data_IF_587393400548
#
_entry.id   IF_587393400548
#
_cell.length_a   1.000
_cell.length_b   1.000
_cell.length_c   1.000
_cell.angle_alpha   90.00
_cell.angle_beta   90.00
_cell.angle_gamma   90.00
#
_symmetry.space_group_name_H-M   'P 1'
#
loop_
_entity.id
_entity.type
_entity.pdbx_description
1 polymer ?
#
# COMPACT_ATOMS: atom_id res chain seq x y z
N UNK A 1 -2.97 -13.71 5.86
CA UNK A 1 -2.86 -14.84 6.96
C UNK A 1 -1.49 -14.43 8.16
N UNK A 2 -1.58 -14.67 9.11
CA UNK A 2 -0.66 -14.15 9.81
C UNK A 2 0.65 -15.51 10.39
N UNK A 3 1.83 -15.17 10.27
CA UNK A 3 3.04 -15.68 10.93
C UNK A 3 2.43 -17.10 11.67
N UNK A 4 1.41 -16.63 12.79
CA UNK A 4 1.39 -17.91 13.69
C UNK A 4 0.27 -18.13 13.31
N UNK A 5 -0.73 -18.34 11.96
CA UNK A 5 -2.27 -18.99 11.15
C UNK A 5 -1.16 -19.70 10.91
N UNK A 6 -0.29 -19.21 9.65
CA UNK A 6 0.83 -20.10 8.84
C UNK A 6 1.42 -20.84 9.46
N UNK A 7 2.55 -21.24 10.29
CA UNK A 7 2.98 -21.97 11.61
C UNK A 7 1.77 -23.43 11.78
N UNK A 8 0.34 -22.52 12.04
CA UNK A 8 -0.53 -24.07 12.57
C UNK A 8 -0.45 -24.30 11.39
N UNK A 9 -1.09 -24.03 10.24
CA UNK A 9 -1.26 -24.58 8.94
C UNK A 9 -0.25 -25.70 8.26
N UNK A 10 1.20 -24.89 8.45
CA UNK A 10 1.71 -25.94 8.16
C UNK A 10 2.51 -27.16 8.76
N UNK A 11 2.18 -26.91 10.37
CA UNK A 11 2.15 -27.86 11.48
C UNK A 11 0.90 -29.08 11.38
N UNK A 12 0.23 -28.37 11.25
CA UNK A 12 -1.38 -29.63 10.55
C UNK A 12 -0.84 -30.48 9.24
N UNK A 13 0.40 -29.49 8.69
CA UNK A 13 0.65 -30.65 7.24
C UNK A 13 1.42 -31.66 7.70
N UNK A 14 1.72 -31.45 8.75
CA UNK A 14 3.24 -32.32 9.25
C UNK A 14 4.57 -31.77 8.82
N UNK A 15 4.61 -30.17 8.40
CA UNK A 15 5.25 -30.03 7.63
C UNK A 15 5.64 -28.27 9.00
N UNK A 16 7.71 -28.02 8.71
CA UNK A 16 8.02 -26.78 9.30
C UNK A 16 8.21 -26.13 8.58
N UNK A 17 7.35 -24.84 8.72
CA UNK A 17 7.18 -23.63 8.19
C UNK A 17 8.50 -22.92 7.97
N UNK A 18 8.94 -22.54 9.39
CA UNK A 18 10.40 -21.84 9.08
C UNK A 18 11.48 -22.58 7.84
N UNK A 19 11.65 -24.08 7.89
CA UNK A 19 12.41 -24.64 6.94
C UNK A 19 11.90 -24.71 5.47
N UNK A 20 10.28 -24.25 5.19
CA UNK A 20 10.00 -24.31 3.96
C UNK A 20 9.93 -22.76 4.13
N UNK A 21 9.92 -21.63 4.78
CA UNK A 21 9.81 -20.44 4.37
C UNK A 21 11.68 -19.92 3.98
N UNK A 22 12.88 -20.53 4.57
CA UNK A 22 14.03 -20.64 4.15
C UNK A 22 14.14 -20.74 3.01
N UNK A 23 13.31 -22.43 2.69
CA UNK A 23 13.94 -22.92 1.33
C UNK A 23 13.15 -22.16 -0.09
N UNK A 24 11.98 -21.41 0.57
CA UNK A 24 11.15 -20.75 -0.86
C UNK A 24 12.01 -19.56 -0.72
N UNK A 25 12.61 -19.09 -0.03
CA UNK A 25 13.43 -17.63 -0.39
C UNK A 25 15.13 -18.04 -1.42
N UNK A 26 15.05 -19.40 -1.94
CA UNK A 26 16.50 -19.64 -2.67
C UNK A 26 15.81 -20.15 -4.13
N UNK A 27 16.41 -19.22 -5.55
CA UNK A 27 16.15 -19.97 -6.94
C UNK A 27 16.17 -21.45 -6.65
N UNK A 28 15.13 -21.50 -7.69
CA UNK A 28 15.04 -22.95 -8.12
C UNK A 28 14.10 -23.95 -7.39
N UNK A 29 13.34 -22.91 -6.53
CA UNK A 29 12.19 -23.56 -5.46
C UNK A 29 10.96 -23.93 -5.97
N UNK A 30 10.68 -25.25 -5.56
CA UNK A 30 9.44 -25.73 -6.08
C UNK A 30 8.06 -26.02 -4.56
N UNK A 31 7.31 -25.88 -4.97
CA UNK A 31 6.34 -25.56 -4.44
C UNK A 31 6.06 -27.09 -3.88
N UNK A 32 5.56 -26.97 -2.37
CA UNK A 32 5.79 -28.36 -2.07
C UNK A 32 3.93 -28.72 -1.33
N UNK A 33 3.53 -30.09 -1.84
CA UNK A 33 2.00 -29.76 -1.47
C UNK A 33 1.98 -30.04 0.54
N UNK A 34 1.24 -29.14 0.71
CA UNK A 34 0.22 -29.74 2.24
C UNK A 34 -0.29 -31.05 2.52
N UNK A 35 -0.85 -31.35 1.21
CA UNK A 35 -1.95 -33.14 1.60
C UNK A 35 -2.71 -32.38 2.56
N UNK A 36 -3.38 -31.19 2.61
CA UNK A 36 -4.53 -30.57 3.34
C UNK A 36 -5.66 -30.21 2.33
N UNK A 37 -7.03 -30.28 2.85
CA UNK A 37 -8.21 -29.62 2.19
C UNK A 37 -8.60 -28.75 2.80
N UNK A 38 -9.06 -27.70 2.18
CA UNK A 38 -9.69 -26.52 2.77
C UNK A 38 -10.43 -26.07 1.86
N UNK A 39 -11.95 -25.92 2.88
CA UNK A 39 -13.37 -25.37 2.45
C UNK A 39 -13.66 -24.30 3.14
N UNK A 40 -14.41 -23.25 2.55
CA UNK A 40 -14.45 -21.76 2.92
C UNK A 40 -15.86 -21.22 2.06
N UNK A 41 -16.29 -20.02 2.46
CA UNK A 41 -17.49 -19.30 1.57
C UNK A 41 -17.05 -17.61 2.35
N UNK A 42 -17.13 -17.24 1.22
CA UNK A 42 -17.08 -15.79 1.38
C UNK A 42 -18.26 -14.94 1.34
N UNK A 43 -19.19 -14.32 2.11
CA UNK A 43 -19.92 -13.35 1.43
C UNK A 43 -19.97 -11.85 1.68
N UNK A 44 -19.79 -11.45 0.55
CA UNK A 44 -19.34 -9.94 -0.05
C UNK A 44 -20.99 -8.89 -0.60
N UNK A 45 -20.94 -7.70 0.22
CA UNK A 45 -21.60 -6.88 -0.55
C UNK A 45 -20.87 -6.12 -1.06
N UNK A 46 -21.47 -5.63 -2.12
CA UNK A 46 -20.26 -4.10 -3.19
C UNK A 46 -21.33 -3.06 -3.10
N UNK A 47 -20.62 -1.91 -2.57
CA UNK A 47 -21.13 -0.70 -1.70
C UNK A 47 -20.63 0.55 -2.97
N UNK A 48 -21.17 0.95 -3.78
CA UNK A 48 -20.11 2.31 -4.47
C UNK A 48 -20.50 3.51 -3.59
N UNK A 49 -19.49 4.47 -3.60
CA UNK A 49 -19.20 5.97 -2.60
C UNK A 49 -18.31 6.29 -3.55
N UNK A 50 -19.02 7.98 -3.51
CA UNK A 50 -17.93 8.61 -4.40
C UNK A 50 -16.71 9.34 -3.47
N UNK A 51 -15.62 9.28 -3.82
CA UNK A 51 -14.68 9.95 -3.33
C UNK A 51 -13.83 11.16 -4.05
N UNK A 52 -12.73 11.32 -3.87
CA UNK A 52 -12.15 13.00 -4.82
C UNK A 52 -10.57 12.77 -4.73
N UNK A 53 -10.31 12.49 -5.97
CA UNK A 53 -8.41 12.79 -6.20
C UNK A 53 -8.32 14.54 -5.78
N UNK A 54 -7.43 14.70 -5.18
CA UNK A 54 -6.45 15.85 -5.10
C UNK A 54 -5.23 16.05 -5.85
N UNK A 55 -5.55 16.62 -6.71
CA UNK A 55 -4.24 17.26 -8.01
C UNK A 55 -4.08 19.10 -7.76
N UNK A 56 -2.61 18.93 -7.73
CA UNK A 56 -2.23 20.34 -8.00
C UNK A 56 -0.57 20.19 -8.70
N UNK A 57 -0.56 21.42 -9.68
CA UNK A 57 -0.01 21.81 -10.55
C UNK A 57 1.15 22.32 -10.50
N UNK A 58 2.34 22.37 -10.43
CA UNK A 58 3.38 23.13 -10.32
C UNK A 58 4.11 23.41 -11.52
N UNK A 59 3.70 24.45 -12.46
CA UNK A 59 4.26 24.73 -13.85
C UNK A 59 5.85 25.25 -13.96
N UNK A 60 6.63 23.92 -14.71
CA UNK A 60 7.69 23.92 -15.26
C UNK A 60 8.20 25.55 -16.45
N UNK A 61 9.70 25.86 -15.92
CA UNK A 61 9.75 27.41 -16.45
C UNK A 61 10.32 27.30 -18.25
N UNK A 62 10.75 25.96 -18.78
CA UNK A 62 11.53 25.83 -19.85
C UNK A 62 10.34 24.79 -20.66
N UNK A 63 10.24 24.12 -20.08
CA UNK A 63 9.36 22.76 -20.79
C UNK A 63 7.87 22.72 -20.09
N UNK A 64 6.87 23.88 -19.80
CA UNK A 64 6.13 23.78 -18.76
C UNK A 64 4.50 22.43 -19.65
N UNK A 65 4.85 21.95 -20.69
CA UNK A 65 3.94 20.86 -21.32
C UNK A 65 4.13 19.46 -20.77
N UNK A 66 6.01 19.49 -20.52
CA UNK A 66 5.95 18.33 -20.04
C UNK A 66 5.92 17.63 -18.67
N UNK A 67 5.51 16.51 -17.72
CA UNK A 67 5.34 16.89 -16.24
C UNK A 67 5.61 15.36 -15.99
N UNK A 68 6.49 15.95 -14.66
CA UNK A 68 6.38 14.36 -13.67
C UNK A 68 5.70 14.26 -13.07
N UNK A 69 5.35 13.22 -12.18
CA UNK A 69 4.06 12.61 -11.45
C UNK A 69 4.82 12.68 -10.69
N UNK A 70 4.49 13.00 -8.96
CA UNK A 70 4.60 12.29 -7.78
C UNK A 70 3.27 11.78 -7.32
N UNK A 71 3.10 11.01 -6.72
CA UNK A 71 1.85 10.62 -5.79
C UNK A 71 2.11 9.60 -4.81
N UNK A 72 0.91 9.90 -4.36
CA UNK A 72 -0.01 9.32 -3.18
C UNK A 72 -1.07 8.71 -2.83
N UNK A 73 -1.99 8.07 -2.18
CA UNK A 73 -2.91 8.11 -2.12
C UNK A 73 -3.74 8.44 -0.43
N UNK A 74 -4.53 9.33 -0.35
CA UNK A 74 -4.92 9.57 1.06
C UNK A 74 -6.26 9.10 1.73
N UNK A 75 -7.30 8.20 1.16
CA UNK A 75 -7.90 7.31 2.19
C UNK A 75 -7.08 5.88 2.21
N UNK A 76 -8.12 5.84 3.61
CA UNK A 76 -7.67 4.36 4.62
C UNK A 76 -8.84 4.29 4.94
N UNK A 77 -8.68 2.79 5.73
CA UNK A 77 -9.93 1.34 5.90
C UNK A 77 -10.35 2.35 7.16
N UNK A 78 -10.08 3.45 7.79
CA UNK A 78 -11.03 3.86 9.01
C UNK A 78 -10.52 3.35 9.82
N UNK A 79 -12.31 2.91 10.49
CA UNK A 79 -12.87 2.04 11.61
C UNK A 79 -13.21 1.50 11.38
N UNK A 80 -12.49 -0.34 11.81
CA UNK A 80 -12.43 -1.66 11.93
C UNK A 80 -13.24 -2.61 13.24
N UNK A 81 -12.89 -3.57 12.81
CA UNK A 81 -12.89 -4.32 14.23
C UNK A 81 -11.68 -3.91 15.40
N UNK A 82 -12.23 -3.59 16.43
CA UNK A 82 -10.90 -3.42 17.63
C UNK A 82 -9.97 -4.55 18.30
N UNK A 83 -9.29 -4.27 17.72
CA UNK A 83 -7.55 -4.90 17.74
C UNK A 83 -6.66 -4.43 19.04
N UNK A 84 -6.71 -4.61 20.66
CA UNK A 84 -6.61 -4.50 21.32
C UNK A 84 -7.63 -3.78 22.13
N UNK A 85 -8.82 -3.01 21.89
CA UNK A 85 -9.61 -1.88 22.73
C UNK A 85 -9.16 -0.70 21.92
N UNK A 86 -8.38 -0.71 20.78
CA UNK A 86 -8.65 0.10 19.69
C UNK A 86 -9.28 0.19 17.59
N UNK A 87 -9.98 0.78 17.60
CA UNK A 87 -11.02 0.57 16.41
C UNK A 87 -10.31 1.01 14.89
N UNK A 88 -9.50 2.39 15.25
CA UNK A 88 -8.44 2.89 14.46
C UNK A 88 -7.78 2.35 13.55
N UNK A 89 -8.06 2.40 12.19
CA UNK A 89 -6.98 1.78 11.51
C UNK A 89 -6.09 3.16 10.80
N UNK A 90 -4.93 3.89 11.52
CA UNK A 90 -4.77 5.34 11.97
C UNK A 90 -4.11 5.47 10.12
N UNK A 91 -3.30 4.23 9.56
CA UNK A 91 -3.06 4.82 8.26
C UNK A 91 -1.88 5.17 8.04
N UNK A 92 -0.51 4.79 9.48
CA UNK A 92 0.47 6.00 9.51
C UNK A 92 1.77 5.37 8.17
N UNK A 93 1.89 4.08 7.98
CA UNK A 93 2.74 3.44 6.65
C UNK A 93 1.81 3.80 5.79
N UNK A 94 1.02 3.30 5.56
CA UNK A 94 -0.18 3.07 4.69
C UNK A 94 -1.32 3.87 5.00
N UNK A 95 -1.44 5.00 4.53
CA UNK A 95 -0.69 6.05 3.55
C UNK A 95 -0.44 7.13 3.86
N UNK A 96 -0.27 7.52 5.20
CA UNK A 96 -0.25 9.16 5.67
C UNK A 96 1.58 9.61 5.35
N UNK A 97 2.28 8.70 5.57
CA UNK A 97 3.58 8.91 5.36
C UNK A 97 4.08 8.92 3.67
N UNK A 98 3.33 8.32 2.77
CA UNK A 98 3.39 8.81 1.52
C UNK A 98 2.76 10.08 1.41
N UNK A 99 1.58 10.84 2.05
CA UNK A 99 1.13 11.81 1.61
C UNK A 99 2.36 13.12 2.27
N UNK A 100 3.19 12.86 3.43
CA UNK A 100 3.83 13.51 4.01
C UNK A 100 5.12 13.70 3.10
N UNK A 101 5.06 12.78 2.52
CA UNK A 101 6.45 12.89 1.64
C UNK A 101 5.95 13.28 0.29
N UNK A 102 4.68 13.49 -0.06
CA UNK A 102 3.90 14.41 -1.06
C UNK A 102 4.22 16.08 -1.05
N UNK A 103 3.65 16.13 0.12
CA UNK A 103 3.85 17.39 0.71
C UNK A 103 4.98 18.41 1.02
N UNK A 104 5.83 17.49 1.58
CA UNK A 104 7.38 17.86 1.63
C UNK A 104 7.60 17.88 -0.01
N UNK A 105 8.10 16.97 -0.51
CA UNK A 105 8.42 17.31 -2.12
C UNK A 105 8.08 18.78 -2.77
N UNK A 106 6.79 18.82 -2.38
CA UNK A 106 5.80 20.29 -3.28
C UNK A 106 6.73 21.24 -2.58
N UNK A 107 6.62 21.00 -1.75
CA UNK A 107 7.32 22.43 -0.61
C UNK A 107 8.94 22.59 -0.99
N UNK A 108 9.98 21.71 -1.21
CA UNK A 108 10.59 21.60 -1.34
C UNK A 108 10.89 22.37 -3.12
N UNK A 109 9.92 21.70 -4.18
CA UNK A 109 9.93 21.70 -5.26
C UNK A 109 9.92 23.91 -5.44
N UNK A 110 8.60 23.92 -4.68
CA UNK A 110 8.64 25.25 -4.56
C UNK A 110 9.51 26.49 -4.93
N UNK A 111 10.22 25.89 -3.74
CA UNK A 111 11.49 26.92 -3.06
C UNK A 111 12.64 26.67 -3.38
N UNK A 112 12.76 25.92 -4.77
CA UNK A 112 14.16 25.43 -5.21
C UNK A 112 14.17 26.71 -6.77
N UNK A 113 15.73 26.70 -6.24
CA UNK A 113 16.05 27.75 -7.06
C UNK A 113 17.56 26.83 -7.86
N UNK A 114 17.28 26.62 -8.99
CA UNK A 114 16.64 26.98 -10.17
C UNK A 114 15.47 26.13 -9.71
N UNK A 115 14.33 27.21 -10.22
CA UNK A 115 12.91 26.86 -10.23
C UNK A 115 12.91 25.16 -11.63
N UNK A 116 11.74 24.22 -11.15
CA UNK A 116 11.83 23.12 -12.14
C UNK A 116 11.89 23.49 -13.76
N UNK A 117 12.30 22.84 -14.53
CA UNK A 117 12.26 23.26 -15.94
C UNK A 117 11.01 23.03 -16.62
N UNK A 118 9.94 21.54 -16.07
CA UNK A 118 9.52 20.38 -16.39
C UNK A 118 8.15 21.08 -15.35
N UNK A 119 6.85 20.93 -15.81
CA UNK A 119 5.94 20.72 -14.94
C UNK A 119 6.03 19.84 -14.22
N UNK A 120 5.37 19.98 -12.34
CA UNK A 120 5.28 19.00 -11.71
C UNK A 120 3.92 19.09 -11.40
N UNK A 121 3.28 17.48 -11.10
CA UNK A 121 1.93 17.01 -10.90
C UNK A 121 2.09 16.08 -9.38
N UNK A 122 1.45 16.99 -8.43
CA UNK A 122 1.25 16.29 -7.15
C UNK A 122 -0.38 15.57 -7.15
N UNK A 123 -0.48 14.37 -7.21
CA UNK A 123 -1.81 13.68 -7.00
C UNK A 123 -1.96 13.11 -5.96
N UNK A 124 -3.17 13.08 -4.97
CA UNK A 124 -3.41 12.16 -4.41
C UNK A 124 -4.05 11.89 -4.07
N UNK A 125 -4.61 10.41 -4.92
CA UNK A 125 -5.75 9.53 -4.88
C UNK A 125 -6.91 8.88 -4.00
N UNK A 126 -7.61 8.59 -4.33
CA UNK A 126 -8.23 7.96 -3.17
C UNK A 126 -8.73 6.64 -3.52
N UNK A 127 -9.45 6.19 -2.84
CA UNK A 127 -10.23 4.40 -3.29
C UNK A 127 -8.70 3.56 -3.47
N UNK A 128 -7.75 3.68 -2.86
CA UNK A 128 -6.64 2.24 -3.46
C UNK A 128 -6.65 1.37 -2.50
N UNK A 129 -7.11 2.02 -1.04
CA UNK A 129 -7.01 0.27 -0.48
C UNK A 129 -8.29 -0.55 -0.77
#
# INVERSE_FOLDING_TARGET
MTPDAAKRLFAAAGQNYDAAYAAANKPGFRAQPLGLTFSTSVRNRIVHKASQNVVAVLPGTTRPQEYILYSAHWDHLGIGPAINGDSIYNGAVDNALGCAALLAAATAFRQATPPPGRSIVFLAFTAEE
#
